data_IF_769625064570
#
_entry.id   IF_769625064570
#
_cell.length_a   1.000
_cell.length_b   1.000
_cell.length_c   1.000
_cell.angle_alpha   90.00
_cell.angle_beta   90.00
_cell.angle_gamma   90.00
#
_symmetry.space_group_name_H-M   'P 1'
#
loop_
_entity.id
_entity.type
_entity.pdbx_description
1 polymer ?
#
# COMPACT_ATOMS: atom_id res chain seq x y z
N UNK A 1 5.45 -42.21 6.61
CA UNK A 1 5.13 -43.05 6.00
C UNK A 1 5.62 -42.47 4.40
N UNK A 2 6.39 -42.15 4.13
CA UNK A 2 7.46 -41.57 2.51
C UNK A 2 6.45 -40.60 1.59
N UNK A 3 6.22 -39.56 1.76
CA UNK A 3 5.65 -38.96 0.70
C UNK A 3 6.33 -38.37 -0.20
N UNK A 4 7.22 -39.05 -1.03
CA UNK A 4 7.99 -38.40 -2.00
C UNK A 4 7.23 -38.87 -3.21
N UNK A 5 7.07 -37.69 -3.98
CA UNK A 5 6.91 -37.96 -5.36
C UNK A 5 6.03 -36.85 -5.41
N UNK A 6 6.61 -35.54 -5.62
CA UNK A 6 6.33 -34.49 -6.73
C UNK A 6 6.29 -34.34 -7.73
N UNK A 7 5.79 -34.56 -9.05
CA UNK A 7 5.80 -34.48 -10.49
C UNK A 7 7.34 -34.39 -11.24
N UNK A 8 7.15 -35.43 -11.68
CA UNK A 8 8.48 -35.73 -12.78
C UNK A 8 7.77 -36.92 -13.84
N UNK A 9 6.87 -36.62 -14.61
CA UNK A 9 6.17 -37.42 -15.31
C UNK A 9 6.96 -38.71 -16.40
N UNK A 10 7.65 -40.15 -15.79
CA UNK A 10 8.11 -41.21 -16.68
C UNK A 10 7.22 -42.16 -16.05
N UNK A 11 6.36 -42.87 -17.06
CA UNK A 11 5.83 -44.38 -17.08
C UNK A 11 6.46 -44.97 -16.01
N UNK A 12 6.29 -45.54 -14.92
CA UNK A 12 6.11 -47.37 -14.46
C UNK A 12 5.08 -47.78 -13.71
N UNK A 13 4.62 -48.90 -14.00
CA UNK A 13 3.47 -49.52 -13.35
C UNK A 13 3.69 -50.00 -11.61
N UNK A 14 2.80 -49.33 -10.92
CA UNK A 14 2.50 -50.15 -9.68
C UNK A 14 0.64 -50.07 -9.56
N UNK A 15 0.44 -51.41 -9.57
CA UNK A 15 -1.09 -51.89 -9.60
C UNK A 15 -1.50 -52.21 -8.55
N UNK A 16 -1.87 -50.53 -7.75
CA UNK A 16 -2.54 -51.07 -6.15
C UNK A 16 -1.90 -49.93 -5.10
N UNK A 17 -1.22 -48.87 -5.25
CA UNK A 17 -1.04 -47.47 -4.95
C UNK A 17 -1.63 -46.44 -5.89
N UNK A 18 -2.01 -46.17 -7.07
CA UNK A 18 -2.85 -45.23 -7.95
C UNK A 18 -3.69 -44.90 -7.43
N UNK A 19 -4.90 -46.00 -7.15
CA UNK A 19 -6.33 -45.50 -6.50
C UNK A 19 -6.53 -44.36 -5.41
N UNK A 20 -5.62 -45.22 -4.27
CA UNK A 20 -5.48 -44.50 -2.53
C UNK A 20 -4.66 -42.91 -3.03
N UNK A 21 -3.53 -42.86 -3.47
CA UNK A 21 -2.77 -41.69 -3.83
C UNK A 21 -3.95 -40.63 -4.65
N UNK A 22 -4.59 -41.27 -5.66
CA UNK A 22 -5.62 -40.38 -6.33
C UNK A 22 -6.63 -39.64 -5.92
N UNK A 23 -7.12 -40.09 -4.21
CA UNK A 23 -8.11 -40.23 -3.81
C UNK A 23 -7.95 -38.94 -2.58
N UNK A 24 -6.58 -39.37 -1.74
CA UNK A 24 -6.28 -38.43 -1.25
C UNK A 24 -5.95 -36.92 -1.68
N UNK A 25 -5.32 -36.83 -3.61
CA UNK A 25 -4.99 -35.87 -3.53
C UNK A 25 -6.41 -35.05 -4.75
N UNK A 26 -7.38 -35.98 -4.63
CA UNK A 26 -8.57 -35.30 -4.82
C UNK A 26 -8.96 -34.56 -3.81
N UNK A 27 -9.37 -35.37 -2.33
CA UNK A 27 -9.84 -35.03 -0.82
C UNK A 27 -8.72 -33.43 -0.94
N UNK A 28 -7.29 -33.29 -0.93
CA UNK A 28 -6.87 -32.53 -0.62
C UNK A 28 -7.11 -31.17 -1.42
N UNK A 29 -7.03 -31.33 -2.93
CA UNK A 29 -7.65 -30.31 -4.08
C UNK A 29 -9.07 -29.58 -3.63
N UNK A 30 -9.83 -30.59 -2.85
CA UNK A 30 -11.56 -30.16 -3.05
C UNK A 30 -11.16 -29.65 -1.23
N UNK A 31 -10.13 -29.76 -0.28
CA UNK A 31 -10.57 -29.26 0.93
C UNK A 31 -9.96 -27.43 0.33
N UNK A 32 -8.68 -27.28 0.17
CA UNK A 32 -7.81 -26.22 -0.58
C UNK A 32 -8.94 -25.02 -1.75
N UNK A 33 -9.77 -26.02 -2.00
CA UNK A 33 -11.08 -25.23 -3.08
C UNK A 33 -12.32 -24.55 -1.99
N UNK A 34 -12.51 -25.39 -0.68
CA UNK A 34 -13.49 -24.49 0.23
C UNK A 34 -12.62 -23.72 0.87
N UNK A 35 -11.72 -23.61 1.04
CA UNK A 35 -11.18 -22.53 1.78
C UNK A 35 -11.27 -20.82 0.98
N UNK A 36 -10.97 -21.46 -0.52
CA UNK A 36 -10.84 -20.56 -1.28
C UNK A 36 -12.00 -19.60 -1.36
N UNK A 37 -12.83 -20.38 -1.43
CA UNK A 37 -14.35 -20.07 -2.03
C UNK A 37 -14.98 -18.99 -0.32
N UNK A 38 -14.37 -19.27 0.80
CA UNK A 38 -14.80 -18.33 1.69
C UNK A 38 -14.69 -16.63 1.70
N UNK A 39 -16.35 -16.45 1.80
CA UNK A 39 -16.75 -15.09 1.37
C UNK A 39 -16.67 -13.76 2.80
N UNK A 40 -17.58 -12.68 2.80
CA UNK A 40 -18.08 -12.32 3.49
C UNK A 40 -18.91 -12.40 4.61
N UNK A 41 -19.24 -11.63 5.30
CA UNK A 41 -20.01 -12.32 6.45
C UNK A 41 -20.10 -13.64 7.43
N UNK A 42 -19.07 -14.41 7.23
CA UNK A 42 -19.29 -15.95 7.41
C UNK A 42 -19.61 -16.66 6.38
N UNK A 43 -19.71 -16.54 5.12
CA UNK A 43 -20.36 -17.43 3.93
C UNK A 43 -19.03 -18.48 3.86
N UNK A 44 -19.16 -19.69 4.60
CA UNK A 44 -18.47 -21.31 3.93
C UNK A 44 -17.77 -21.12 5.14
N UNK A 45 -17.60 -20.70 6.44
CA UNK A 45 -16.98 -20.55 7.18
C UNK A 45 -16.81 -21.90 8.16
N UNK A 46 -18.40 -22.79 8.03
CA UNK A 46 -18.12 -24.13 8.72
C UNK A 46 -17.20 -25.18 8.14
N UNK A 47 -17.71 -25.31 6.60
CA UNK A 47 -17.23 -26.05 5.49
C UNK A 47 -15.34 -25.71 5.56
N UNK A 48 -15.05 -24.45 5.44
CA UNK A 48 -13.54 -24.04 5.78
C UNK A 48 -12.85 -24.42 7.09
N UNK A 49 -13.64 -24.35 8.16
CA UNK A 49 -12.97 -24.85 9.18
C UNK A 49 -12.54 -26.20 9.46
N UNK A 50 -14.09 -27.16 8.78
CA UNK A 50 -13.29 -28.65 8.61
C UNK A 50 -12.58 -28.87 7.83
N UNK A 51 -11.98 -28.24 6.51
CA UNK A 51 -11.27 -28.37 5.61
C UNK A 51 -10.20 -27.95 6.12
N UNK A 52 -9.83 -26.66 7.03
CA UNK A 52 -8.63 -26.40 7.55
C UNK A 52 -7.93 -27.64 8.60
N UNK A 53 -8.91 -28.00 9.42
CA UNK A 53 -8.68 -29.00 10.35
C UNK A 53 -8.07 -29.70 9.39
N UNK A 54 -8.57 -30.70 8.34
CA UNK A 54 -8.51 -31.45 7.49
C UNK A 54 -6.78 -31.29 6.88
N UNK A 55 -6.70 -30.08 6.48
CA UNK A 55 -5.65 -29.72 5.62
C UNK A 55 -4.41 -29.49 6.68
N UNK A 56 -4.58 -29.35 8.22
CA UNK A 56 -3.59 -29.25 9.71
C UNK A 56 -2.73 -30.56 10.04
N UNK A 57 -3.68 -31.57 8.89
CA UNK A 57 -3.07 -32.79 9.67
C UNK A 57 -1.96 -33.28 8.70
N UNK A 58 -1.77 -32.82 7.88
CA UNK A 58 -1.18 -33.08 6.26
C UNK A 58 0.47 -32.66 7.33
N UNK A 59 1.80 -33.58 6.37
CA UNK A 59 2.86 -33.14 6.50
C UNK A 59 3.54 -31.85 5.74
N UNK A 60 4.45 -31.16 6.34
CA UNK A 60 4.88 -29.53 6.04
C UNK A 60 5.43 -30.12 4.71
N UNK A 61 5.70 -30.94 4.02
CA UNK A 61 5.56 -30.76 2.10
C UNK A 61 4.89 -29.99 1.65
N UNK A 62 3.85 -30.14 2.41
CA UNK A 62 2.20 -29.65 1.34
C UNK A 62 2.61 -27.96 1.59
N UNK A 63 3.07 -27.81 2.46
CA UNK A 63 3.94 -25.48 2.74
C UNK A 63 3.71 -25.21 1.49
N UNK A 64 4.31 -25.19 0.64
CA UNK A 64 4.50 -24.85 -0.60
C UNK A 64 3.23 -24.36 -1.79
N UNK A 65 2.44 -25.65 -1.68
CA UNK A 65 1.03 -26.07 -2.07
C UNK A 65 0.19 -24.96 -1.67
N UNK A 66 -0.24 -25.13 -0.42
CA UNK A 66 -0.59 -23.87 0.21
C UNK A 66 -0.28 -22.63 0.29
N UNK A 67 0.59 -22.39 0.16
CA UNK A 67 1.45 -20.30 0.34
C UNK A 67 1.20 -20.30 -1.49
N UNK A 68 1.47 -21.22 -2.41
CA UNK A 68 0.97 -20.86 -4.02
C UNK A 68 -1.03 -21.00 -4.06
N UNK A 69 -1.09 -21.53 -3.32
CA UNK A 69 -2.80 -21.17 -2.68
C UNK A 69 -3.28 -20.22 -2.09
N UNK A 70 -2.57 -19.59 -1.69
CA UNK A 70 -2.73 -18.17 -1.41
C UNK A 70 -3.01 -17.19 -2.77
N UNK A 71 -2.49 -17.53 -3.96
CA UNK A 71 -2.07 -16.38 -4.81
C UNK A 71 -3.61 -16.16 -5.61
N UNK A 72 -3.86 -14.62 -5.44
CA UNK A 72 -5.12 -14.37 -6.24
C UNK A 72 -6.33 -14.24 -5.35
N UNK A 73 -6.00 -15.55 -3.90
CA UNK A 73 -7.10 -15.54 -3.22
C UNK A 73 -7.83 -14.41 -2.03
N UNK A 74 -8.89 -14.32 -1.93
CA UNK A 74 -9.50 -13.37 -1.07
C UNK A 74 -8.90 -13.55 0.38
N UNK A 75 -9.46 -12.27 0.93
CA UNK A 75 -8.69 -12.14 2.17
C UNK A 75 -9.15 -12.90 3.55
N UNK A 76 -10.19 -13.47 3.30
CA UNK A 76 -11.15 -14.54 4.38
C UNK A 76 -10.28 -15.78 3.94
N UNK A 77 -9.91 -15.67 2.98
CA UNK A 77 -9.34 -17.58 2.10
C UNK A 77 -8.09 -17.13 2.73
N UNK A 78 -7.22 -16.51 2.15
CA UNK A 78 -6.13 -16.21 2.84
C UNK A 78 -5.68 -16.57 4.51
N UNK A 79 -6.57 -15.84 5.39
CA UNK A 79 -6.54 -16.04 6.33
C UNK A 79 -6.51 -17.78 7.05
N UNK A 80 -7.83 -18.32 6.55
CA UNK A 80 -7.48 -19.90 6.64
C UNK A 80 -6.49 -20.59 6.19
N UNK A 81 -6.08 -20.45 4.73
CA UNK A 81 -4.74 -20.76 4.65
C UNK A 81 -3.49 -20.68 5.36
N UNK A 82 -3.47 -19.17 5.65
CA UNK A 82 -2.20 -18.85 7.07
C UNK A 82 -2.71 -19.78 8.06
N UNK A 83 -3.47 -20.21 8.40
CA UNK A 83 -4.32 -20.95 9.81
C UNK A 83 -3.42 -22.05 9.53
N UNK A 84 -3.84 -23.10 8.35
CA UNK A 84 -3.18 -24.39 8.17
C UNK A 84 -2.08 -24.37 7.87
N UNK A 85 -1.33 -23.55 7.45
CA UNK A 85 0.37 -23.37 7.17
C UNK A 85 1.00 -23.25 8.97
N UNK A 86 0.68 -22.04 9.50
CA UNK A 86 1.24 -22.13 10.59
C UNK A 86 0.81 -23.55 12.14
N UNK A 87 -0.13 -24.01 11.72
CA UNK A 87 -0.90 -25.34 12.34
C UNK A 87 0.89 -26.28 12.15
N UNK A 88 1.07 -26.35 10.42
CA UNK A 88 1.61 -27.92 10.13
C UNK A 88 3.20 -27.14 10.42
N UNK A 89 3.24 -25.79 10.38
CA UNK A 89 4.90 -25.84 11.15
C UNK A 89 5.15 -25.67 12.11
N UNK A 90 3.89 -25.34 13.00
CA UNK A 90 4.07 -25.79 14.56
C UNK A 90 4.33 -26.47 15.10
N UNK A 91 3.45 -27.52 14.40
CA UNK A 91 3.39 -29.08 14.96
C UNK A 91 4.87 -29.64 14.13
N UNK A 92 5.38 -29.39 12.70
CA UNK A 92 6.68 -29.92 12.11
C UNK A 92 7.81 -29.80 13.66
N UNK A 93 8.03 -28.02 13.57
CA UNK A 93 8.61 -27.95 14.82
C UNK A 93 8.34 -28.56 16.23
N UNK A 94 7.54 -29.00 16.57
CA UNK A 94 7.53 -29.77 18.14
C UNK A 94 7.76 -30.90 17.88
N UNK A 95 7.92 -31.58 16.83
CA UNK A 95 8.41 -33.05 16.77
C UNK A 95 9.62 -33.00 16.47
N UNK A 96 10.44 -31.88 16.68
CA UNK A 96 11.57 -32.20 15.34
C UNK A 96 12.29 -31.95 14.40
N UNK A 97 10.80 -31.53 13.77
CA UNK A 97 11.32 -31.71 12.52
C UNK A 97 11.67 -30.74 11.29
N UNK A 98 12.73 -31.30 10.81
CA UNK A 98 13.20 -29.69 9.50
C UNK A 98 11.90 -29.41 8.53
N UNK A 99 11.71 -28.05 8.26
CA UNK A 99 11.11 -27.78 6.85
C UNK A 99 11.52 -28.00 5.88
N UNK A 100 10.74 -27.95 4.30
CA UNK A 100 11.65 -28.40 3.09
C UNK A 100 11.72 -26.69 2.67
N UNK A 101 13.07 -26.41 3.43
CA UNK A 101 14.04 -25.23 3.21
C UNK A 101 14.15 -24.89 1.59
N UNK A 102 14.36 -25.63 0.99
CA UNK A 102 14.84 -25.84 -0.68
C UNK A 102 13.20 -25.32 -0.86
N UNK A 103 12.48 -25.82 -1.20
CA UNK A 103 11.19 -25.54 -1.61
C UNK A 103 10.24 -24.65 -1.48
N UNK A 104 10.51 -23.63 -0.23
CA UNK A 104 10.18 -22.50 0.52
C UNK A 104 11.29 -21.31 -0.16
N UNK A 105 12.34 -21.75 -0.02
CA UNK A 105 13.42 -20.75 -0.54
C UNK A 105 12.84 -20.63 -2.29
N UNK A 106 12.92 -21.21 -3.14
CA UNK A 106 12.35 -21.51 -4.90
C UNK A 106 11.06 -20.48 -4.92
N UNK A 107 10.11 -20.90 -3.57
CA UNK A 107 8.89 -20.30 -3.83
C UNK A 107 8.70 -18.55 -3.21
N UNK A 108 9.88 -18.78 -2.15
CA UNK A 108 9.77 -17.21 -2.17
C UNK A 108 10.50 -16.20 -3.32
N UNK A 109 11.91 -16.53 -3.98
CA UNK A 109 12.20 -16.05 -4.99
C UNK A 109 11.51 -16.04 -5.96
N UNK A 110 10.33 -16.39 -6.02
CA UNK A 110 9.66 -16.44 -7.42
C UNK A 110 8.66 -14.91 -7.26
N UNK A 111 8.82 -14.34 -7.78
CA UNK A 111 8.24 -12.95 -7.63
C UNK A 111 7.28 -12.97 -8.97
N UNK A 112 6.45 -14.36 -9.47
CA UNK A 112 5.14 -14.08 -9.89
C UNK A 112 4.27 -14.10 -8.93
N UNK A 113 4.43 -14.89 -7.56
CA UNK A 113 3.43 -15.31 -6.71
C UNK A 113 3.37 -13.86 -5.81
N UNK A 114 2.48 -13.82 -5.84
CA UNK A 114 1.89 -13.05 -4.13
C UNK A 114 2.95 -12.24 -3.78
N UNK A 115 3.08 -10.94 -3.00
CA UNK A 115 3.90 -10.54 -2.07
C UNK A 115 3.72 -11.41 -0.42
N UNK A 116 2.44 -11.05 -0.31
CA UNK A 116 1.86 -11.93 1.23
C UNK A 116 2.32 -13.43 1.21
N UNK A 117 2.11 -13.99 0.38
CA UNK A 117 2.64 -15.77 0.28
C UNK A 117 3.86 -15.92 0.70
N UNK A 118 4.57 -14.51 -0.43
CA UNK A 118 6.23 -15.15 -0.36
C UNK A 118 6.51 -14.18 1.23
N UNK A 119 6.48 -13.27 1.42
CA UNK A 119 6.52 -12.68 2.68
C UNK A 119 6.33 -13.79 3.99
N UNK A 120 5.21 -14.57 4.11
CA UNK A 120 4.90 -15.69 4.78
C UNK A 120 5.74 -16.93 4.54
N UNK A 121 6.31 -17.09 3.14
CA UNK A 121 7.43 -17.86 3.03
C UNK A 121 8.77 -17.79 4.03
N UNK A 122 9.21 -16.36 3.72
CA UNK A 122 10.46 -15.54 4.38
C UNK A 122 10.40 -15.91 5.73
N UNK A 123 9.46 -15.86 6.70
CA UNK A 123 8.80 -15.84 7.97
C UNK A 123 8.84 -17.10 8.52
N UNK A 124 8.25 -18.24 7.80
CA UNK A 124 8.77 -19.84 8.25
C UNK A 124 10.34 -20.26 8.06
N UNK A 125 10.91 -19.75 6.95
CA UNK A 125 12.97 -19.80 6.68
C UNK A 125 13.08 -19.15 8.14
N UNK A 126 12.83 -18.01 8.26
CA UNK A 126 13.53 -16.91 9.25
C UNK A 126 13.10 -18.10 10.63
N UNK A 127 12.29 -18.21 11.34
CA UNK A 127 11.64 -19.13 12.26
C UNK A 127 12.46 -20.34 12.62
N UNK A 128 13.21 -20.72 11.55
CA UNK A 128 13.40 -22.35 10.98
C UNK A 128 15.12 -22.22 11.22
N UNK A 129 15.57 -21.60 10.17
CA UNK A 129 17.04 -21.09 10.27
C UNK A 129 17.45 -19.07 9.96
N UNK A 130 17.70 -18.97 11.19
CA UNK A 130 17.97 -17.66 10.70
C UNK A 130 19.19 -17.03 10.39
N UNK A 131 20.12 -18.25 9.81
CA UNK A 131 21.28 -18.13 9.37
C UNK A 131 21.23 -17.51 7.86
N UNK A 132 20.13 -18.71 7.54
CA UNK A 132 19.50 -19.18 6.17
C UNK A 132 18.80 -17.72 6.04
N UNK A 133 18.13 -17.42 6.87
CA UNK A 133 17.11 -15.86 6.68
C UNK A 133 18.22 -14.73 6.07
N UNK A 134 19.41 -14.14 7.04
CA UNK A 134 20.34 -13.45 7.05
C UNK A 134 20.96 -13.00 5.72
N UNK A 135 20.94 -14.90 5.32
CA UNK A 135 21.68 -14.69 3.88
C UNK A 135 21.12 -14.10 2.76
N UNK A 136 19.40 -14.52 2.83
CA UNK A 136 18.34 -13.86 2.07
C UNK A 136 18.25 -12.24 1.63
N UNK A 137 17.75 -11.99 2.89
CA UNK A 137 17.40 -10.76 3.73
C UNK A 137 18.65 -9.25 2.13
N UNK A 138 19.48 -9.15 2.21
CA UNK A 138 20.16 -8.71 1.18
C UNK A 138 19.47 -8.22 -0.37
N UNK A 139 19.01 -9.26 -0.72
CA UNK A 139 18.41 -9.49 -1.97
C UNK A 139 17.29 -8.95 -1.97
N UNK A 140 16.57 -8.61 -0.97
CA UNK A 140 14.82 -8.05 -0.66
C UNK A 140 14.76 -6.33 -1.14
N UNK A 141 16.28 -5.48 -0.59
CA UNK A 141 15.83 -4.58 -1.20
C UNK A 141 15.13 -3.70 -1.60
N UNK A 142 15.19 -4.49 -3.14
CA UNK A 142 14.08 -4.35 -4.35
C UNK A 142 13.25 -4.67 -4.84
N UNK A 143 12.43 -5.46 -3.58
CA UNK A 143 11.75 -6.74 -3.79
C UNK A 143 9.82 -6.11 -4.34
N UNK A 144 9.30 -6.18 -4.89
CA UNK A 144 7.58 -5.82 -5.02
C UNK A 144 6.79 -5.85 -3.66
N UNK A 145 7.43 -6.96 -2.77
CA UNK A 145 6.66 -7.43 -1.54
C UNK A 145 7.59 -6.31 -0.65
N UNK A 146 6.51 -5.20 0.44
CA UNK A 146 7.08 -4.34 0.67
C UNK A 146 7.71 -4.23 2.34
N UNK A 147 6.85 -6.07 3.07
CA UNK A 147 7.06 -6.92 3.49
C UNK A 147 8.48 -7.40 3.90
N UNK A 148 8.90 -7.45 2.76
CA UNK A 148 10.19 -8.61 2.36
C UNK A 148 11.33 -6.72 2.56
N UNK A 149 11.06 -6.00 1.53
CA UNK A 149 11.80 -4.81 1.62
C UNK A 149 12.29 -4.03 3.12
N UNK A 150 11.27 -4.47 3.91
CA UNK A 150 10.93 -4.02 5.44
C UNK A 150 12.02 -4.83 6.15
N UNK A 151 12.44 -5.69 5.91
CA UNK A 151 13.53 -6.86 6.70
C UNK A 151 14.83 -6.40 6.04
N UNK A 152 15.40 -6.03 4.47
CA UNK A 152 16.66 -5.29 4.62
C UNK A 152 16.74 -4.32 4.77
N UNK A 153 15.52 -3.23 4.91
CA UNK A 153 15.75 -1.99 5.82
C UNK A 153 16.14 -1.88 6.95
N UNK A 154 15.45 -3.22 7.77
CA UNK A 154 16.01 -3.06 9.18
C UNK A 154 17.67 -3.73 9.33
N UNK A 155 18.12 -4.58 8.08
CA UNK A 155 19.21 -4.79 8.45
C UNK A 155 19.86 -3.61 8.08
N UNK A 156 19.85 -2.58 6.99
CA UNK A 156 20.45 -1.89 6.56
C UNK A 156 20.89 -0.74 7.81
N UNK A 157 19.30 -0.53 8.32
CA UNK A 157 19.17 0.80 9.95
C UNK A 157 20.21 0.28 10.30
N UNK A 158 20.56 -1.02 11.04
CA UNK A 158 21.39 -1.23 11.99
C UNK A 158 23.22 -0.99 11.39
N UNK A 159 23.30 -1.51 10.42
CA UNK A 159 24.55 -1.56 9.76
C UNK A 159 24.76 -0.26 9.62
N UNK A 160 23.90 0.33 9.19
CA UNK A 160 23.81 2.13 9.88
C UNK A 160 24.62 2.97 10.74
N UNK A 161 23.69 2.79 11.96
CA UNK A 161 23.85 2.55 13.24
C UNK A 161 25.59 2.55 13.71
N UNK A 162 25.65 1.03 13.41
CA UNK A 162 27.22 0.33 13.51
C UNK A 162 28.26 0.75 13.15
N UNK A 163 28.25 1.43 11.83
CA UNK A 163 28.87 2.38 11.17
C UNK A 163 29.19 3.45 11.68
N UNK A 164 27.98 4.69 12.23
CA UNK A 164 27.90 5.73 13.01
C UNK A 164 28.94 5.64 14.53
N UNK A 165 28.88 4.20 15.01
CA UNK A 165 29.08 4.14 16.84
C UNK A 165 31.01 4.10 16.31
N UNK A 166 31.30 3.33 15.12
CA UNK A 166 32.84 3.64 15.04
C UNK A 166 33.20 4.64 13.66
N UNK A 167 32.52 5.28 13.97
CA UNK A 167 32.72 6.92 13.35
C UNK A 167 33.18 6.56 11.72
N UNK A 168 32.35 5.74 11.29
CA UNK A 168 32.71 5.95 10.11
C UNK A 168 31.24 6.28 9.23
N UNK A 169 31.33 7.59 9.49
CA UNK A 169 30.11 8.88 9.27
C UNK A 169 29.48 8.83 7.37
N UNK A 170 30.70 8.72 6.65
CA UNK A 170 30.62 9.09 5.01
C UNK A 170 29.75 7.64 4.96
N UNK A 171 30.11 6.42 5.31
CA UNK A 171 29.33 5.24 5.03
C UNK A 171 28.29 5.15 5.72
N UNK A 172 28.11 5.18 6.97
CA UNK A 172 26.84 5.33 7.30
C UNK A 172 25.67 5.94 6.99
N UNK A 173 26.06 7.45 6.24
CA UNK A 173 25.23 8.26 5.18
C UNK A 173 24.64 7.63 3.89
N UNK A 174 25.70 7.15 2.94
CA UNK A 174 25.81 6.24 1.98
C UNK A 174 24.76 4.84 1.84
N UNK A 175 24.55 4.23 3.31
CA UNK A 175 24.16 3.25 3.80
C UNK A 175 22.59 3.98 4.26
N UNK A 176 22.39 5.08 4.90
CA UNK A 176 20.93 4.98 5.05
C UNK A 176 20.31 5.90 4.25
N UNK A 177 21.32 6.10 2.81
CA UNK A 177 20.69 6.95 1.70
C UNK A 177 19.96 5.83 1.20
N UNK A 178 20.76 4.53 0.81
CA UNK A 178 20.44 3.59 0.24
C UNK A 178 19.31 2.49 1.03
N UNK A 179 19.42 2.89 1.97
CA UNK A 179 17.73 2.48 2.94
C UNK A 179 16.46 3.39 2.64
N UNK A 180 16.61 4.66 2.79
CA UNK A 180 15.77 5.66 2.25
C UNK A 180 15.26 5.10 1.01
N UNK A 181 15.86 5.43 -0.34
CA UNK A 181 15.75 4.80 -1.66
C UNK A 181 14.94 3.79 -1.68
N UNK A 182 14.76 3.15 -0.91
CA UNK A 182 14.50 1.73 -0.67
C UNK A 182 13.20 1.26 -0.11
N UNK A 183 12.76 2.10 1.16
CA UNK A 183 12.00 2.42 1.80
C UNK A 183 10.53 2.53 1.53
N UNK A 184 8.94 2.21 1.97
CA UNK A 184 8.24 2.54 1.44
C UNK A 184 7.15 2.50 2.91
N UNK A 185 7.73 2.38 4.11
CA UNK A 185 6.64 2.26 5.44
C UNK A 185 7.55 3.08 6.19
N UNK A 186 6.05 4.08 6.23
CA UNK A 186 6.37 5.60 7.52
C UNK A 186 7.15 5.38 8.53
N UNK A 187 7.51 4.82 9.30
CA UNK A 187 8.23 4.69 10.50
C UNK A 187 9.30 4.29 10.50
N UNK A 188 9.84 3.75 9.36
CA UNK A 188 11.29 3.14 8.56
C UNK A 188 12.25 4.71 8.06
N UNK A 189 10.45 5.38 7.08
CA UNK A 189 11.41 6.81 6.79
C UNK A 189 11.60 7.34 7.96
N UNK A 190 10.38 7.57 8.52
CA UNK A 190 10.91 8.70 9.70
C UNK A 190 12.06 8.52 10.42
N UNK A 191 12.54 7.08 10.78
CA UNK A 191 13.77 6.64 11.73
C UNK A 191 14.78 7.48 10.34
N UNK A 192 15.15 6.81 9.39
CA UNK A 192 16.00 7.06 8.17
C UNK A 192 16.35 8.69 8.26
N UNK A 193 14.94 9.17 8.02
CA UNK A 193 15.19 10.77 7.86
C UNK A 193 15.75 11.61 9.06
N UNK A 194 15.45 11.17 10.11
CA UNK A 194 16.31 11.77 11.50
C UNK A 194 17.98 11.83 11.85
N UNK A 195 17.74 9.86 11.26
CA UNK A 195 19.35 9.55 11.23
C UNK A 195 19.76 10.77 10.39
N UNK A 196 19.86 10.80 9.10
CA UNK A 196 20.10 11.52 8.18
C UNK A 196 20.73 12.75 8.54
N UNK A 197 19.48 13.38 9.07
CA UNK A 197 19.25 14.95 9.69
C UNK A 197 20.47 14.93 10.93
N UNK A 198 20.66 14.29 11.71
CA UNK A 198 21.55 14.26 12.77
C UNK A 198 22.97 14.06 12.12
N UNK A 199 23.29 13.59 11.05
CA UNK A 199 24.75 13.09 10.34
C UNK A 199 24.52 14.64 9.06
N UNK A 200 23.55 15.80 9.07
CA UNK A 200 24.34 16.78 8.29
C UNK A 200 23.38 16.67 7.18
N UNK A 201 22.20 15.95 7.27
CA UNK A 201 21.93 15.47 5.67
C UNK A 201 20.35 15.74 5.52
N UNK A 202 19.87 16.83 4.37
CA UNK A 202 18.58 17.33 4.38
C UNK A 202 17.84 15.66 3.61
N UNK A 203 16.82 16.05 4.22
CA UNK A 203 15.99 14.23 3.69
C UNK A 203 14.06 15.38 3.14
N UNK A 204 13.96 15.34 1.88
CA UNK A 204 12.95 16.05 1.28
C UNK A 204 11.81 15.21 1.41
N UNK A 205 10.80 14.82 2.46
CA UNK A 205 10.14 13.74 2.87
C UNK A 205 9.17 13.79 1.67
N UNK A 206 8.59 15.30 1.09
CA UNK A 206 7.88 15.89 0.29
C UNK A 206 7.51 14.83 -0.88
N UNK A 207 8.98 15.24 -1.99
CA UNK A 207 9.54 14.30 -2.85
C UNK A 207 9.64 13.19 -2.46
N UNK A 208 10.12 12.68 -1.42
CA UNK A 208 10.26 10.85 -1.25
C UNK A 208 8.72 10.31 -1.53
N UNK A 209 7.83 10.75 -0.70
CA UNK A 209 6.85 10.26 -0.78
C UNK A 209 5.85 10.39 -1.65
N UNK A 210 6.37 11.58 -2.81
CA UNK A 210 5.34 12.20 -4.07
C UNK A 210 3.98 13.33 -3.52
N UNK A 211 4.13 13.77 -2.46
CA UNK A 211 3.21 14.56 -1.97
C UNK A 211 2.95 15.56 -3.36
N UNK A 212 1.98 15.86 -3.64
CA UNK A 212 1.20 17.16 -4.46
C UNK A 212 1.56 18.34 -3.23
N UNK A 213 2.02 19.06 -3.68
CA UNK A 213 2.15 21.00 -2.79
C UNK A 213 1.27 21.66 -3.41
N UNK A 214 1.35 21.66 -4.91
CA UNK A 214 0.98 23.32 -5.74
C UNK A 214 -0.56 23.17 -5.96
N UNK A 215 -1.48 23.67 -5.66
CA UNK A 215 -2.81 23.32 -5.62
C UNK A 215 -3.44 25.26 -5.96
N UNK A 216 -4.86 24.99 -6.68
CA UNK A 216 -5.92 26.05 -7.31
C UNK A 216 -6.93 25.59 -5.80
N UNK A 217 -6.94 26.41 -5.17
CA UNK A 217 -8.22 26.43 -4.15
C UNK A 217 -8.97 27.57 -4.35
N UNK A 218 -10.49 26.96 -4.67
CA UNK A 218 -11.97 27.45 -4.48
C UNK A 218 -13.00 27.10 -2.93
N UNK A 219 -13.40 28.44 -2.88
CA UNK A 219 -14.97 28.06 -1.58
C UNK A 219 -14.23 29.66 -1.29
N UNK A 220 -15.13 29.67 -0.15
CA UNK A 220 -15.81 28.15 0.92
C UNK A 220 -17.67 28.55 0.05
N UNK A 221 -17.64 26.98 -0.55
CA UNK A 221 -19.47 27.01 -0.90
C UNK A 221 -20.10 26.41 0.74
N UNK A 222 -21.42 26.17 0.52
CA UNK A 222 -22.34 26.12 1.70
C UNK A 222 -22.22 24.41 2.06
N UNK A 223 -22.19 23.90 3.36
CA UNK A 223 -22.11 22.25 3.42
C UNK A 223 -23.40 22.22 4.60
N UNK A 224 -23.91 23.12 4.86
CA UNK A 224 -25.64 23.90 5.63
C UNK A 224 -25.97 21.64 5.55
N UNK A 225 -26.32 21.49 6.56
CA UNK A 225 -26.72 20.15 7.50
C UNK A 225 -26.28 19.00 6.57
N UNK A 226 -24.84 19.29 6.50
CA UNK A 226 -23.90 18.09 5.88
C UNK A 226 -24.08 17.92 4.34
N UNK A 227 -25.21 18.82 3.46
CA UNK A 227 -25.40 18.98 1.96
C UNK A 227 -24.44 19.10 1.00
N UNK A 228 -23.47 19.68 1.60
CA UNK A 228 -22.55 20.11 0.70
C UNK A 228 -21.61 19.07 0.07
N UNK A 229 -21.68 17.66 0.96
CA UNK A 229 -21.35 16.19 0.55
C UNK A 229 -21.46 16.05 -1.28
N UNK A 230 -23.05 16.18 -0.74
CA UNK A 230 -24.06 15.42 -1.98
C UNK A 230 -24.31 16.38 -3.06
N UNK A 231 -24.44 17.41 -2.84
CA UNK A 231 -24.57 18.40 -3.62
C UNK A 231 -23.71 18.89 -4.52
N UNK A 232 -23.56 18.93 -6.08
CA UNK A 232 -22.83 19.51 -7.37
C UNK A 232 -22.78 20.66 -7.70
N UNK A 233 -21.63 21.06 -6.94
CA UNK A 233 -20.51 22.77 -7.22
C UNK A 233 -20.79 22.43 -8.40
N UNK A 234 -20.31 24.26 -8.95
CA UNK A 234 -19.33 24.23 -10.50
C UNK A 234 -18.66 23.53 -10.66
N UNK A 235 -17.20 23.53 -9.86
CA UNK A 235 -15.85 22.73 -9.76
C UNK A 235 -16.07 21.62 -10.14
N UNK A 236 -17.33 20.96 -10.06
CA UNK A 236 -17.59 19.69 -10.29
C UNK A 236 -18.21 18.88 -11.85
N UNK A 237 -18.08 20.45 -12.48
CA UNK A 237 -18.78 20.10 -13.61
C UNK A 237 -18.00 20.60 -14.87
N UNK A 238 -16.81 21.63 -14.49
CA UNK A 238 -16.17 22.48 -14.96
C UNK A 238 -14.46 22.87 -14.22
N UNK A 239 -13.65 22.19 -14.53
CA UNK A 239 -12.77 21.86 -13.92
C UNK A 239 -11.83 23.21 -14.37
N UNK A 240 -12.28 24.27 -15.33
CA UNK A 240 -11.47 25.21 -15.26
C UNK A 240 -11.41 26.48 -14.44
N UNK A 241 -10.26 26.69 -14.36
CA UNK A 241 -9.59 27.46 -13.34
C UNK A 241 -10.00 29.45 -13.32
N UNK A 242 -10.74 30.01 -14.49
CA UNK A 242 -10.97 31.58 -14.80
C UNK A 242 -12.27 31.26 -14.07
N UNK A 243 -12.92 30.25 -13.93
CA UNK A 243 -14.55 30.48 -14.14
C UNK A 243 -14.90 30.68 -12.46
N UNK A 244 -16.18 31.72 -12.31
CA UNK A 244 -16.39 32.25 -10.85
C UNK A 244 -17.63 31.44 -10.54
N UNK A 245 -17.47 31.70 -9.40
CA UNK A 245 -18.68 30.51 -8.63
C UNK A 245 -19.63 31.45 -7.67
N UNK A 246 -20.56 31.40 -7.27
CA UNK A 246 -21.05 31.85 -6.48
C UNK A 246 -21.20 30.85 -4.80
N UNK A 247 -20.54 31.28 -4.04
CA UNK A 247 -19.87 31.16 -2.47
C UNK A 247 -20.40 31.29 -1.50
N UNK A 248 -20.77 31.28 -0.15
CA UNK A 248 -21.22 31.51 1.01
C UNK A 248 -21.97 33.07 1.14
N UNK A 249 -20.44 34.24 0.86
CA UNK A 249 -20.63 35.24 0.93
C UNK A 249 -20.07 35.96 -0.39
N UNK A 250 -21.03 35.48 -1.53
CA UNK A 250 -20.88 36.06 -3.08
C UNK A 250 -19.58 35.41 -3.66
N UNK A 251 -19.00 35.99 -4.18
CA UNK A 251 -18.62 35.09 -5.67
C UNK A 251 -16.95 35.17 -5.37
N UNK A 252 -16.53 34.17 -5.61
CA UNK A 252 -15.19 32.71 -5.58
C UNK A 252 -14.90 32.63 -6.10
N UNK A 253 -13.62 32.89 -6.52
CA UNK A 253 -12.61 32.08 -7.58
C UNK A 253 -11.47 31.80 -7.73
N UNK A 254 -11.01 30.75 -8.14
CA UNK A 254 -9.91 29.99 -8.12
C UNK A 254 -8.61 30.99 -7.34
N UNK A 255 -7.70 30.62 -6.41
CA UNK A 255 -6.42 31.19 -5.87
C UNK A 255 -5.55 30.06 -5.96
N UNK A 256 -4.60 30.77 -5.86
CA UNK A 256 -3.47 29.98 -5.98
C UNK A 256 -2.73 29.18 -4.34
N UNK A 257 -2.41 28.07 -4.42
CA UNK A 257 -2.21 27.95 -2.96
C UNK A 257 -0.57 27.12 -3.11
N UNK A 258 0.42 27.25 -2.06
CA UNK A 258 0.77 25.97 -2.31
C UNK A 258 1.16 25.58 -0.60
N UNK A 259 2.00 24.54 0.17
CA UNK A 259 2.48 24.39 1.25
C UNK A 259 3.87 24.06 1.55
N UNK A 260 4.69 24.29 2.12
CA UNK A 260 5.66 23.68 3.03
C UNK A 260 6.15 22.56 3.96
N UNK A 261 4.71 22.56 4.34
CA UNK A 261 4.67 21.09 5.13
C UNK A 261 5.24 19.67 4.36
N UNK A 262 6.39 19.09 5.04
CA UNK A 262 6.85 18.18 4.56
C UNK A 262 5.98 16.79 4.52
N UNK A 263 4.94 16.84 4.65
CA UNK A 263 4.11 15.75 4.10
C UNK A 263 2.76 16.01 3.29
N UNK A 264 3.29 17.54 2.90
CA UNK A 264 1.97 18.32 1.71
C UNK A 264 0.85 18.44 2.21
N UNK A 265 0.44 18.81 3.81
CA UNK A 265 -0.76 19.25 4.32
C UNK A 265 -1.13 20.27 3.36
N UNK A 266 -2.43 20.43 3.05
CA UNK A 266 -3.13 21.57 2.55
C UNK A 266 -4.25 21.75 3.33
N UNK A 267 -4.14 23.02 3.67
CA UNK A 267 -5.04 23.30 5.12
C UNK A 267 -6.08 24.44 4.03
N UNK A 268 -7.29 24.22 4.24
CA UNK A 268 -8.56 25.48 3.78
C UNK A 268 -8.47 26.63 4.50
N UNK A 269 -8.43 25.81 6.09
CA UNK A 269 -8.48 27.25 7.15
C UNK A 269 -7.38 28.47 6.81
N UNK A 270 -6.17 28.25 6.10
CA UNK A 270 -5.47 29.69 5.77
C UNK A 270 -6.12 30.69 4.78
N UNK A 271 -6.15 29.94 3.63
CA UNK A 271 -7.16 31.25 2.72
C UNK A 271 -8.30 31.57 3.05
N UNK A 272 -9.32 30.58 3.91
CA UNK A 272 -10.79 30.73 4.29
C UNK A 272 -11.05 31.20 5.72
N UNK A 273 -10.22 30.52 6.80
CA UNK A 273 -10.65 31.17 7.95
C UNK A 273 -11.02 29.83 8.45
N UNK A 274 -11.19 29.33 9.56
CA UNK A 274 -11.99 28.28 10.79
C UNK A 274 -13.34 28.26 10.48
N UNK A 275 -13.67 28.41 9.31
CA UNK A 275 -15.49 28.16 9.10
C UNK A 275 -15.93 26.84 9.41
N UNK A 276 -17.32 26.62 9.34
CA UNK A 276 -18.29 25.59 9.60
C UNK A 276 -19.15 25.57 8.63
N UNK A 277 -19.66 24.08 8.11
CA UNK A 277 -20.97 23.97 6.99
C UNK A 277 -19.77 24.55 5.72
N UNK A 278 -19.09 24.29 6.21
CA UNK A 278 -17.95 25.00 4.50
C UNK A 278 -18.07 23.63 3.52
N UNK A 279 -17.58 23.76 2.64
CA UNK A 279 -16.98 23.10 1.33
C UNK A 279 -16.31 23.87 0.34
N UNK A 280 -15.17 23.39 -0.03
CA UNK A 280 -14.02 23.90 -0.42
C UNK A 280 -13.17 22.59 -2.01
N UNK A 281 -12.79 23.07 -2.83
CA UNK A 281 -12.52 22.42 -3.55
C UNK A 281 -10.83 22.83 -3.88
N UNK A 282 -10.19 21.96 -4.29
CA UNK A 282 -8.78 21.89 -4.71
C UNK A 282 -8.41 21.05 -5.81
N UNK A 283 -7.97 22.02 -6.82
CA UNK A 283 -7.29 21.70 -8.28
C UNK A 283 -5.96 21.57 -8.43
N UNK A 284 -5.26 20.04 -9.02
CA UNK A 284 -4.09 20.11 -9.66
C UNK A 284 -3.87 19.91 -10.71
N UNK A 285 -3.25 20.16 -11.48
CA UNK A 285 -2.85 19.32 -12.67
C UNK A 285 -1.40 18.48 -12.83
N UNK A 286 -0.95 17.25 -13.01
CA UNK A 286 -0.18 16.02 -13.02
C UNK A 286 0.27 15.94 -13.95
N UNK A 287 1.35 16.23 -14.76
CA UNK A 287 2.10 15.51 -15.58
C UNK A 287 2.72 14.43 -15.66
N UNK A 288 2.21 13.10 -16.32
CA UNK A 288 2.86 11.98 -15.96
C UNK A 288 3.89 11.70 -17.44
N UNK A 289 4.84 11.27 -17.16
CA UNK A 289 5.65 10.85 -18.61
C UNK A 289 5.24 9.92 -19.27
N UNK A 290 4.39 9.19 -18.91
CA UNK A 290 3.57 7.86 -19.82
C UNK A 290 2.19 7.63 -19.25
N UNK A 291 1.30 6.59 -19.68
CA UNK A 291 0.62 6.09 -19.80
C UNK A 291 0.89 4.85 -18.91
N UNK A 292 0.45 5.29 -17.45
CA UNK A 292 0.86 3.98 -16.41
C UNK A 292 -0.16 4.06 -15.15
N UNK A 293 0.13 2.67 -14.59
CA UNK A 293 -1.15 2.38 -13.31
C UNK A 293 -0.43 3.42 -12.44
N UNK A 294 -1.13 3.80 -11.42
CA UNK A 294 -0.84 4.89 -9.97
C UNK A 294 -1.95 4.28 -8.93
N UNK A 295 -1.50 4.57 -7.83
CA UNK A 295 -2.55 5.48 -7.13
C UNK A 295 -2.32 6.81 -6.31
N UNK A 296 -3.99 7.39 -6.64
CA UNK A 296 -3.85 8.23 -5.86
C UNK A 296 -4.03 7.93 -4.11
N UNK A 297 -2.90 8.48 -2.99
CA UNK A 297 -3.39 8.16 -1.85
C UNK A 297 -3.70 9.34 -1.12
N UNK A 298 -4.45 9.39 -0.41
CA UNK A 298 -5.29 10.27 0.21
C UNK A 298 -5.56 10.20 1.71
N UNK A 299 -5.04 11.54 2.76
CA UNK A 299 -5.42 11.78 3.82
C UNK A 299 -5.84 12.73 4.17
N UNK A 300 -7.10 12.92 4.85
CA UNK A 300 -7.96 13.31 5.19
C UNK A 300 -9.01 13.45 6.16
N UNK A 301 -9.36 14.57 7.50
CA UNK A 301 -10.14 14.97 8.44
C UNK A 301 -11.35 15.09 8.20
N UNK A 302 -11.77 15.61 7.10
CA UNK A 302 -13.27 15.61 6.98
C UNK A 302 -13.74 14.93 5.60
N UNK A 303 -15.00 15.26 5.33
CA UNK A 303 -15.74 14.48 4.23
C UNK A 303 -14.84 14.72 2.42
N UNK A 304 -14.41 14.12 1.58
CA UNK A 304 -14.63 14.20 0.63
C UNK A 304 -14.35 13.39 -0.23
N UNK A 305 -14.62 14.23 -1.76
CA UNK A 305 -14.34 13.85 -2.97
C UNK A 305 -13.19 13.65 -3.69
N UNK A 306 -12.83 12.64 -4.64
CA UNK A 306 -11.76 13.10 -5.88
C UNK A 306 -12.31 12.61 -7.21
N UNK A 307 -11.34 13.45 -8.10
CA UNK A 307 -11.88 13.04 -9.11
C UNK A 307 -10.17 12.97 -10.17
N UNK A 308 -10.35 12.39 -11.15
CA UNK A 308 -9.19 12.11 -12.19
C UNK A 308 -9.90 12.14 -13.70
N UNK A 309 -9.28 13.36 -14.32
CA UNK A 309 -9.84 13.66 -15.72
C UNK A 309 -11.18 14.38 -15.98
N UNK A 310 -11.46 15.03 -14.99
CA UNK A 310 -13.33 15.05 -15.04
C UNK A 310 -14.55 13.40 -14.45
N UNK A 311 -13.55 12.37 -14.30
CA UNK A 311 -14.42 11.19 -13.79
C UNK A 311 -14.33 11.12 -12.06
N UNK A 312 -15.03 10.99 -11.44
CA UNK A 312 -15.14 10.64 -10.11
C UNK A 312 -14.44 9.16 -9.93
N UNK A 313 -13.60 9.31 -8.78
CA UNK A 313 -12.77 8.27 -8.68
C UNK A 313 -13.64 7.60 -7.18
N UNK A 314 -13.76 8.09 -6.40
CA UNK A 314 -14.29 7.31 -4.83
C UNK A 314 -14.75 9.11 -4.08
N UNK A 315 -15.39 8.94 -2.83
CA UNK A 315 -15.82 9.83 -2.04
C UNK A 315 -16.06 9.18 -0.16
N UNK A 316 -15.86 9.76 0.76
CA UNK A 316 -16.44 9.19 1.38
C UNK A 316 -16.81 10.34 2.54
N UNK A 317 -18.07 10.50 2.87
CA UNK A 317 -18.85 11.25 4.20
C UNK A 317 -18.89 10.91 5.23
N UNK A 318 -17.58 11.13 5.80
CA UNK A 318 -17.19 10.67 6.91
C UNK A 318 -16.12 12.08 7.72
N UNK A 319 -17.07 12.44 8.93
CA UNK A 319 -15.98 13.61 9.54
C UNK A 319 -15.05 13.47 11.08
N UNK A 320 -13.89 13.57 11.08
CA UNK A 320 -13.70 13.86 12.31
C UNK A 320 -12.80 12.49 12.81
N UNK A 321 -12.55 11.42 11.75
CA UNK A 321 -12.13 10.33 11.90
C UNK A 321 -10.22 9.88 12.18
N UNK A 322 -10.37 11.14 12.71
CA UNK A 322 -8.63 11.12 12.37
C UNK A 322 -7.67 11.09 11.23
N UNK A 323 -6.78 11.82 11.00
CA UNK A 323 -6.38 10.93 9.67
C UNK A 323 -4.90 10.42 9.90
N UNK A 324 -4.45 9.73 8.51
CA UNK A 324 -3.28 8.96 8.43
C UNK A 324 -2.34 8.52 7.08
N UNK A 325 -1.17 8.93 6.77
CA UNK A 325 -0.89 8.74 5.83
C UNK A 325 -1.50 7.74 4.74
N UNK A 326 -1.94 8.08 3.93
CA UNK A 326 -2.13 6.91 2.99
C UNK A 326 -3.70 6.18 3.46
N UNK A 327 -4.30 6.76 4.25
CA UNK A 327 -5.66 5.74 4.99
C UNK A 327 -6.41 6.20 3.85
N UNK A 328 -6.55 6.34 2.70
CA UNK A 328 -7.34 5.95 1.38
C UNK A 328 -5.88 5.68 0.44
N UNK A 329 -6.21 4.58 -0.54
CA UNK A 329 -5.23 4.52 -1.11
C UNK A 329 -6.27 4.04 -3.01
N UNK A 330 -6.30 4.69 -4.20
CA UNK A 330 -7.27 4.67 -5.17
C UNK A 330 -6.55 4.02 -6.39
N UNK A 331 -6.79 3.05 -6.19
CA UNK A 331 -6.27 2.90 -7.86
C UNK A 331 -6.75 3.68 -9.36
N UNK A 332 -6.06 4.43 -10.02
CA UNK A 332 -6.05 4.88 -10.91
C UNK A 332 -5.27 4.94 -12.11
N UNK A 333 -5.72 5.09 -13.29
CA UNK A 333 -5.14 5.01 -15.03
C UNK A 333 -4.64 6.45 -15.15
N UNK A 334 -2.99 6.71 -14.87
CA UNK A 334 -2.86 8.38 -16.03
C UNK A 334 -2.35 8.17 -16.94
N UNK A 335 -2.25 8.92 -17.69
CA UNK A 335 -2.76 9.65 -19.30
C UNK A 335 -1.23 10.11 -18.77
N UNK A 336 -0.23 9.86 -20.44
CA UNK A 336 0.67 10.72 -20.52
C UNK A 336 0.41 12.01 -20.64
N UNK A 337 1.51 12.77 -20.29
CA UNK A 337 1.14 14.16 -20.25
C UNK A 337 0.12 14.65 -18.92
N UNK A 338 -0.88 15.51 -19.22
CA UNK A 338 -1.82 16.07 -18.78
C UNK A 338 -3.28 15.60 -18.02
N UNK A 339 -2.67 14.97 -16.34
CA UNK A 339 -3.92 14.31 -15.99
C UNK A 339 -4.63 15.75 -14.90
N UNK A 340 -5.50 16.25 -14.68
CA UNK A 340 -6.35 16.94 -13.80
C UNK A 340 -6.73 16.26 -12.49
N UNK A 341 -6.49 16.68 -11.05
CA UNK A 341 -6.99 16.12 -10.42
C UNK A 341 -7.60 17.32 -9.43
N UNK A 342 -9.16 16.87 -8.77
CA UNK A 342 -9.72 17.78 -8.01
C UNK A 342 -10.40 16.95 -7.08
N UNK A 343 -10.18 17.67 -5.62
CA UNK A 343 -10.59 17.09 -4.30
C UNK A 343 -11.57 18.06 -3.91
N UNK A 344 -12.76 17.80 -3.58
CA UNK A 344 -13.57 18.12 -2.90
C UNK A 344 -13.76 17.76 -1.10
N UNK A 345 -13.43 18.63 -0.48
CA UNK A 345 -13.36 18.88 1.16
C UNK A 345 -15.11 19.54 1.66
N UNK A 346 -15.11 18.96 2.74
CA UNK A 346 -16.25 19.42 3.71
C UNK A 346 -16.02 19.30 5.09
N UNK A 347 -16.13 20.70 6.07
CA UNK A 347 -16.10 20.93 6.87
C UNK A 347 -17.77 20.83 7.50
N UNK A 348 -17.82 19.73 8.33
CA UNK A 348 -19.63 20.21 9.58
C UNK A 348 -19.64 21.01 10.58
N UNK A 349 -20.96 21.03 10.74
CA UNK A 349 -21.01 21.82 11.84
C UNK A 349 -20.71 22.06 13.52
N UNK A 350 -19.87 20.80 13.71
CA UNK A 350 -18.94 20.50 14.93
C UNK A 350 -18.38 22.24 15.59
N UNK A 351 -18.20 22.08 16.54
CA UNK A 351 -17.61 23.21 17.55
C UNK A 351 -16.33 23.26 18.31
N UNK A 352 -16.75 21.91 18.33
CA UNK A 352 -15.22 21.44 19.87
C UNK A 352 -14.18 21.63 19.05
N UNK A 353 -13.22 21.92 20.08
CA UNK A 353 -11.64 22.57 19.81
C UNK A 353 -11.09 21.25 18.70
N UNK A 354 -11.40 20.29 18.72
CA UNK A 354 -10.58 19.09 17.92
C UNK A 354 -11.28 18.94 16.54
N UNK A 355 -12.33 19.60 16.17
CA UNK A 355 -13.11 19.59 14.97
C UNK A 355 -12.81 20.88 14.04
N UNK A 356 -11.79 21.82 14.41
CA UNK A 356 -10.93 22.86 13.81
C UNK A 356 -10.65 22.63 12.49
N UNK A 357 -9.59 21.22 12.32
CA UNK A 357 -9.19 20.91 10.84
C UNK A 357 -9.56 20.67 10.02
N UNK A 358 -9.52 21.63 8.71
CA UNK A 358 -10.33 21.45 7.46
C UNK A 358 -8.72 21.45 6.54
N UNK A 359 -8.38 19.86 6.17
CA UNK A 359 -6.84 19.59 5.40
C UNK A 359 -7.15 17.91 4.83
N UNK A 360 -6.29 18.27 4.27
CA UNK A 360 -6.24 17.29 3.34
C UNK A 360 -4.84 16.80 3.03
N UNK A 361 -4.25 16.07 2.70
CA UNK A 361 -2.37 15.18 1.88
C UNK A 361 -3.09 14.43 0.81
N UNK A 362 -2.44 14.80 -0.29
CA UNK A 362 -2.60 13.53 -1.48
C UNK A 362 -1.04 13.41 -2.21
N UNK A 363 -0.77 12.37 -2.42
CA UNK A 363 0.37 11.84 -3.03
C UNK A 363 0.47 11.04 -4.23
N UNK A 364 0.79 10.76 -5.19
CA UNK A 364 1.00 10.19 -6.49
C UNK A 364 1.79 8.61 -6.43
N UNK A 365 1.46 7.50 -6.28
CA UNK A 365 2.54 6.93 -6.18
C UNK A 365 2.18 5.47 -6.93
N UNK A 366 2.66 4.31 -7.06
CA UNK A 366 2.73 3.04 -7.72
C UNK A 366 2.20 2.23 -6.72
N UNK A 367 1.61 0.86 -6.89
CA UNK A 367 0.92 -0.17 -6.07
C UNK A 367 2.03 -0.26 -4.62
N UNK A 368 3.48 -0.48 -4.78
CA UNK A 368 4.17 0.00 -4.02
C UNK A 368 4.47 1.24 -2.75
N UNK A 369 4.08 1.86 -3.20
CA UNK A 369 4.01 3.23 -3.00
C UNK A 369 5.42 4.26 -3.27
N UNK A 370 6.23 3.60 -3.92
CA UNK A 370 6.88 4.62 -5.12
C UNK A 370 6.10 5.88 -5.65
N UNK A 371 6.93 7.36 -5.29
CA UNK A 371 6.48 8.41 -5.91
C UNK A 371 6.74 8.38 -7.17
N UNK A 372 5.71 8.69 -7.95
CA UNK A 372 5.55 9.12 -9.19
C UNK A 372 5.48 10.42 -9.25
N UNK A 373 6.60 10.75 -9.93
CA UNK A 373 6.65 12.33 -10.03
C UNK A 373 6.23 13.43 -11.37
N UNK A 374 5.62 14.01 -11.07
CA UNK A 374 4.99 14.89 -12.27
C UNK A 374 6.07 15.40 -12.80
N UNK A 375 6.26 16.02 -14.20
CA UNK A 375 7.20 16.35 -14.98
C UNK A 375 7.17 17.98 -15.28
N UNK A 376 8.12 18.38 -15.42
CA UNK A 376 7.82 20.34 -15.19
C UNK A 376 7.13 20.57 -16.36
N UNK A 377 5.96 21.13 -16.48
CA UNK A 377 5.03 21.60 -17.85
C UNK A 377 6.38 22.20 -18.56
N UNK A 378 6.70 21.56 -19.87
CA UNK A 378 7.33 21.91 -21.11
C UNK A 378 6.65 23.22 -21.41
N UNK A 379 7.09 24.29 -20.97
CA UNK A 379 6.57 25.72 -21.69
C UNK A 379 6.67 25.70 -22.91
N UNK A 380 5.97 25.39 -24.19
CA UNK A 380 5.54 25.65 -25.29
C UNK A 380 6.12 27.17 -25.36
N UNK A 381 7.39 27.69 -25.58
CA UNK A 381 7.76 28.88 -26.19
C UNK A 381 9.05 29.14 -25.64
N UNK A 382 9.55 28.66 -26.59
CA UNK A 382 11.18 29.51 -26.91
C UNK A 382 11.43 28.62 -28.58
N UNK A 383 10.72 29.35 -29.66
CA UNK A 383 11.44 29.02 -30.60
C UNK A 383 12.81 29.83 -30.71
N UNK A 384 13.94 29.85 -30.49
CA UNK A 384 15.02 30.54 -30.47
C UNK A 384 15.21 30.20 -31.99
N UNK A 385 14.86 30.88 -32.71
CA UNK A 385 15.41 31.68 -34.45
C UNK A 385 17.01 31.66 -34.27
#
# INVERSE_FOLDING_TARGET
>A
MKHTRILLAILTLELGGSEIVQSADIKFSKAVKVLREVGSEGKGNIAASQAMEYLSKSDKEIIPVLLSAMDEANPFAVNYLRGAIEFIFNKSLSEGGALPLVELGEFLLNKSHDTKPRAMAFDLIKRTDTGVANRLIPGFLGDPSVDLRREAIAKLLINASDLVKQNKKPAAVLMYRQALDASRDLDQIQIISSELRELGRNVNLTQHFGFLTNWNLVGPFHNKDRAGFGEVFGPEKDFDLNTEYKGIDGSITWKKYSTNDEYGMVDFNEPYGSLKEVTGYAHTTFISASDQPAELRLGCKNAWKIWLNGKLVFGRDEYHRGMRIDQYKLPVQLKKGANIILIKACQNEQKEEWTVEWQFQLRVCDATGTAIHSNIKASSEVVVN
#
